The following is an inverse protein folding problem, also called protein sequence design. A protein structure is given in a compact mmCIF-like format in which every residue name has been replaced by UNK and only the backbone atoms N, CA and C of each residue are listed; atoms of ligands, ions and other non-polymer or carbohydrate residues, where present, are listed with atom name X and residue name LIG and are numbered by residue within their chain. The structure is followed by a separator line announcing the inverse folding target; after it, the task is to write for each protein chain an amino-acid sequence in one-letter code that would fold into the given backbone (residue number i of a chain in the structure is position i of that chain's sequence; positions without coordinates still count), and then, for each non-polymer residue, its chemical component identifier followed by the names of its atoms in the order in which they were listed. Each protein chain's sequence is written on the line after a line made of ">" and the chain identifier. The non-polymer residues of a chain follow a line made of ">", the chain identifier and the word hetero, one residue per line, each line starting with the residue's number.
data_IF_082428912039
#
_entry.id   IF_082428912039
#
_cell.length_a   1.000
_cell.length_b   1.000
_cell.length_c   1.000
_cell.angle_alpha   90.00
_cell.angle_beta   90.00
_cell.angle_gamma   90.00
#
_symmetry.space_group_name_H-M   'P 1'
#
loop_
_entity.id
_entity.type
_entity.pdbx_description
1 polymer ?
#
# COMPACT_ATOMS: atom_id res chain seq x y z
N UNK A 1 -7.46 -17.33 -10.88
CA UNK A 1 -7.32 -16.59 -12.20
C UNK A 1 -6.04 -16.18 -11.90
N UNK A 2 -4.86 -16.01 -12.70
CA UNK A 2 -3.69 -15.50 -13.05
C UNK A 2 -3.58 -13.58 -13.54
N UNK A 3 -2.49 -13.45 -13.00
CA UNK A 3 -2.37 -11.83 -12.68
C UNK A 3 -3.03 -11.79 -14.13
N UNK A 4 -2.62 -12.37 -15.40
CA UNK A 4 -3.11 -11.21 -17.13
C UNK A 4 -4.54 -11.25 -17.12
N UNK A 5 -5.06 -13.18 -16.44
CA UNK A 5 -6.46 -12.72 -16.31
C UNK A 5 -7.38 -11.59 -15.44
N UNK A 6 -7.02 -11.66 -14.36
CA UNK A 6 -7.29 -10.18 -13.74
C UNK A 6 -7.07 -8.80 -14.16
N UNK A 7 -5.74 -8.56 -14.91
CA UNK A 7 -5.45 -7.41 -15.41
C UNK A 7 -6.43 -7.11 -17.22
N UNK A 8 -6.88 -8.48 -17.68
CA UNK A 8 -7.79 -8.67 -18.48
C UNK A 8 -8.77 -8.23 -18.38
N UNK A 9 -9.61 -8.63 -16.82
CA UNK A 9 -10.75 -8.49 -16.19
C UNK A 9 -11.19 -6.84 -16.33
N UNK A 10 -9.77 -6.43 -15.72
CA UNK A 10 -9.83 -4.85 -15.38
C UNK A 10 -10.25 -4.48 -16.24
N UNK A 11 -9.30 -4.49 -17.33
CA UNK A 11 -9.54 -3.33 -18.47
C UNK A 11 -10.74 -3.84 -19.61
N UNK A 12 -11.54 -4.68 -19.32
CA UNK A 12 -12.59 -4.74 -19.71
C UNK A 12 -13.84 -4.37 -19.54
N UNK A 13 -13.80 -4.32 -18.21
CA UNK A 13 -14.82 -3.80 -17.06
C UNK A 13 -15.08 -2.29 -17.28
N UNK A 14 -13.36 -1.34 -16.72
CA UNK A 14 -13.61 -0.28 -16.93
C UNK A 14 -14.43 0.50 -18.43
N UNK A 15 -14.41 -0.20 -19.29
CA UNK A 15 -15.11 0.39 -20.41
C UNK A 15 -16.84 0.04 -20.52
N UNK A 16 -17.26 -0.95 -19.33
CA UNK A 16 -18.32 -1.91 -19.31
C UNK A 16 -19.63 -0.34 -18.28
N UNK A 17 -18.77 0.02 -16.85
CA UNK A 17 -19.03 0.15 -16.21
C UNK A 17 -18.13 1.20 -15.22
N UNK A 18 -18.50 1.78 -14.18
CA UNK A 18 -17.65 2.21 -13.09
C UNK A 18 -17.38 1.23 -12.21
N UNK A 19 -15.71 0.93 -11.67
CA UNK A 19 -15.30 0.35 -11.01
C UNK A 19 -15.48 1.24 -9.28
N UNK A 20 -15.78 0.13 -8.32
CA UNK A 20 -15.89 0.86 -7.31
C UNK A 20 -14.34 1.00 -6.34
N UNK A 21 -13.70 1.38 -5.97
CA UNK A 21 -12.02 1.52 -5.14
C UNK A 21 -12.91 1.03 -3.56
N UNK A 22 -12.12 0.69 -2.62
CA UNK A 22 -11.84 0.87 -1.03
C UNK A 22 -12.01 2.38 -0.53
N UNK A 23 -12.44 2.31 0.51
CA UNK A 23 -12.48 3.31 1.63
C UNK A 23 -11.03 3.26 2.22
N UNK A 24 -11.10 4.53 3.18
CA UNK A 24 -9.77 4.46 4.58
C UNK A 24 -9.68 3.21 4.97
N UNK A 25 -8.24 2.69 4.88
CA UNK A 25 -7.87 1.39 5.88
C UNK A 25 -7.95 2.37 7.79
N UNK A 26 -7.03 3.21 7.53
CA UNK A 26 -6.63 4.16 8.56
C UNK A 26 -8.11 4.31 9.40
N UNK A 27 -9.28 5.02 8.80
CA UNK A 27 -10.51 5.09 9.86
C UNK A 27 -10.94 3.78 10.14
N UNK A 28 -10.91 2.63 9.32
CA UNK A 28 -11.24 1.05 10.14
C UNK A 28 -10.52 1.07 11.07
N UNK A 29 -9.15 0.79 10.72
CA UNK A 29 -7.89 0.53 11.96
C UNK A 29 -8.60 1.21 13.89
N UNK A 30 -9.23 2.60 13.17
CA UNK A 30 -9.39 3.40 14.38
C UNK A 30 -10.39 3.42 15.26
N UNK A 31 -11.38 2.09 14.77
CA UNK A 31 -12.72 1.84 15.46
C UNK A 31 -12.13 0.48 16.49
N UNK A 32 -10.81 -0.15 16.10
CA UNK A 32 -10.65 -1.32 17.05
C UNK A 32 -9.90 -1.03 17.94
N UNK A 33 -9.59 -0.05 17.73
CA UNK A 33 -9.50 0.80 19.47
C UNK A 33 -7.83 0.02 19.88
N UNK A 34 -7.16 -0.40 18.94
CA UNK A 34 -5.56 -1.47 19.54
C UNK A 34 -4.98 -0.88 20.16
N UNK A 35 -4.38 -1.68 21.36
CA UNK A 35 -3.71 -1.21 22.32
C UNK A 35 -2.02 -1.56 21.77
N UNK A 36 -0.84 -0.91 22.02
CA UNK A 36 0.58 -0.67 21.62
C UNK A 36 1.28 -2.56 21.76
N UNK A 37 0.50 -3.28 22.76
CA UNK A 37 0.62 -4.44 22.42
C UNK A 37 -0.02 -5.39 21.30
N UNK A 38 -0.88 -5.07 21.25
CA UNK A 38 -1.56 -5.40 20.16
C UNK A 38 -0.65 -5.30 18.42
N UNK A 39 -0.25 -4.09 18.18
CA UNK A 39 0.22 -3.27 17.71
C UNK A 39 1.48 -4.15 17.05
N UNK A 40 2.48 -4.84 18.45
CA UNK A 40 3.78 -5.36 18.56
C UNK A 40 3.20 -6.19 18.09
N UNK A 41 2.11 -7.34 18.58
CA UNK A 41 2.36 -8.73 18.42
C UNK A 41 2.97 -9.26 19.20
N UNK A 42 3.59 -10.78 18.65
CA UNK A 42 3.99 -11.79 19.34
C UNK A 42 5.96 -11.27 18.86
N UNK A 43 6.25 -10.76 17.80
CA UNK A 43 7.08 -10.72 16.82
C UNK A 43 8.31 -9.42 17.28
N UNK A 44 7.10 -8.42 17.78
CA UNK A 44 8.15 -7.00 18.53
C UNK A 44 7.53 -7.04 19.47
N UNK A 45 7.53 -8.12 20.29
CA UNK A 45 7.07 -7.29 21.77
C UNK A 45 7.89 -6.88 22.62
N UNK A 46 9.31 -7.55 22.46
CA UNK A 46 10.78 -6.63 23.30
C UNK A 46 11.34 -5.42 22.25
N UNK A 47 10.49 -5.03 21.22
CA UNK A 47 11.30 -3.49 20.02
C UNK A 47 11.34 -2.15 21.08
N UNK A 48 12.59 -1.82 21.46
CA UNK A 48 12.87 -0.53 21.93
C UNK A 48 11.87 0.38 21.72
N UNK A 49 10.98 0.25 20.93
CA UNK A 49 10.21 1.57 20.30
C UNK A 49 8.84 1.73 20.44
N UNK A 50 8.19 2.74 20.63
CA UNK A 50 6.65 2.57 20.70
C UNK A 50 6.65 2.12 18.68
N UNK A 51 5.23 1.29 18.63
CA UNK A 51 4.76 0.59 17.09
C UNK A 51 3.55 1.03 17.13
N UNK A 52 2.53 1.68 17.96
CA UNK A 52 1.19 2.51 18.05
C UNK A 52 0.91 3.54 16.89
N UNK A 53 0.31 3.46 15.95
CA UNK A 53 0.48 4.52 15.11
C UNK A 53 1.00 3.78 13.53
N UNK A 54 1.97 2.85 13.90
CA UNK A 54 2.47 2.07 12.26
C UNK A 54 1.16 1.38 11.72
N UNK A 55 -0.15 1.85 11.39
CA UNK A 55 -1.36 0.86 11.01
C UNK A 55 -0.65 0.01 9.75
N UNK A 56 0.41 0.42 8.52
CA UNK A 56 1.29 -0.66 7.77
C UNK A 56 1.95 -2.25 8.41
N UNK A 57 2.20 -2.02 9.71
CA UNK A 57 2.82 -2.99 10.40
C UNK A 57 1.78 -3.93 10.68
N UNK A 58 0.50 -3.77 10.95
CA UNK A 58 -0.55 -4.90 11.38
C UNK A 58 -1.10 -5.74 10.36
N UNK A 59 -0.51 -5.57 9.29
CA UNK A 59 -0.87 -6.81 8.27
C UNK A 59 0.39 -7.78 8.51
N UNK A 60 1.07 -7.48 9.66
CA UNK A 60 2.33 -8.45 9.76
C UNK A 60 1.48 -9.14 11.16
N UNK A 61 1.29 -8.46 12.12
CA UNK A 61 0.84 -8.26 13.53
C UNK A 61 -0.39 -8.60 13.66
N UNK A 62 -1.35 -8.11 13.05
CA UNK A 62 -2.65 -8.62 12.94
C UNK A 62 -3.65 -8.28 12.07
N UNK A 63 -3.10 -9.58 10.93
CA UNK A 63 -3.83 -10.13 9.58
C UNK A 63 -5.24 -10.15 9.64
N UNK A 64 -5.72 -10.92 10.49
CA UNK A 64 -6.98 -11.13 10.86
C UNK A 64 -8.49 -10.04 10.14
N UNK A 65 -7.90 -9.03 11.65
CA UNK A 65 -8.62 -7.51 11.21
C UNK A 65 -8.53 -6.64 9.81
N UNK A 66 -6.97 -6.78 9.22
CA UNK A 66 -6.83 -6.37 8.30
C UNK A 66 -7.67 -6.77 7.29
N UNK A 67 -7.80 -8.06 6.98
CA UNK A 67 -8.73 -8.83 6.41
C UNK A 67 -10.56 -8.56 6.75
N UNK A 68 -10.83 -8.68 7.88
CA UNK A 68 -12.28 -8.19 8.13
C UNK A 68 -12.82 -6.81 7.57
N UNK A 69 -11.56 -5.26 7.44
CA UNK A 69 -11.87 -4.52 6.87
C UNK A 69 -12.05 -4.93 5.21
N UNK A 70 -11.11 -5.44 4.75
CA UNK A 70 -10.86 -5.66 3.14
C UNK A 70 -12.53 -6.27 2.92
N UNK A 71 -13.01 -7.85 3.65
CA UNK A 71 -14.23 -8.24 3.28
C UNK A 71 -15.15 -6.99 3.18
N UNK A 72 -14.92 -6.20 4.66
CA UNK A 72 -16.29 -5.33 4.93
C UNK A 72 -16.62 -4.04 3.81
N UNK A 73 -14.84 -3.70 3.01
CA UNK A 73 -14.71 -2.79 1.68
C UNK A 73 -16.17 -3.51 0.84
N UNK A 74 -15.05 -5.10 0.40
CA UNK A 74 -16.28 -5.48 -0.76
C UNK A 74 -17.39 -6.01 -0.74
N UNK A 75 -17.99 -6.57 0.81
CA UNK A 75 -19.06 -6.81 0.88
C UNK A 75 -19.97 -5.16 0.59
N UNK A 76 -19.33 -4.21 0.82
CA UNK A 76 -20.17 -3.01 0.85
C UNK A 76 -20.12 -2.58 -0.62
N UNK A 77 -19.42 -2.71 -1.61
CA UNK A 77 -19.38 -3.58 -2.97
C UNK A 77 -18.06 -2.98 -3.68
N UNK A 78 -17.06 -3.11 -2.74
CA UNK A 78 -15.73 -2.42 -3.77
C UNK A 78 -15.00 -3.48 -4.25
N UNK A 79 -14.78 -2.87 -5.86
CA UNK A 79 -14.27 -4.01 -7.00
C UNK A 79 -12.67 -4.04 -6.67
N UNK A 80 -12.47 -2.89 -6.29
CA UNK A 80 -10.67 -3.04 -5.97
C UNK A 80 -10.42 -2.92 -4.70
N UNK A 81 -9.57 -2.83 -3.60
CA UNK A 81 -9.15 -3.15 -2.35
C UNK A 81 -7.55 -2.49 -2.34
N UNK A 82 -7.05 -1.29 -2.03
CA UNK A 82 -6.03 -0.89 -1.71
C UNK A 82 -4.81 -2.02 -0.59
N UNK A 83 -4.28 -2.27 -1.04
CA UNK A 83 -2.92 -3.06 0.38
C UNK A 83 -2.89 -1.78 1.07
N UNK A 84 -2.50 -2.28 2.63
CA UNK A 84 -2.07 -1.48 3.99
C UNK A 84 -0.67 -1.24 3.62
N UNK A 85 -0.77 -0.52 2.61
CA UNK A 85 1.11 0.04 2.59
C UNK A 85 0.76 1.55 1.94
N UNK A 86 0.61 2.48 2.83
CA UNK A 86 0.52 3.99 2.32
C UNK A 86 2.04 3.98 3.22
N UNK A 87 2.10 4.04 4.43
CA UNK A 87 3.74 4.19 4.80
C UNK A 87 4.85 3.10 5.02
N UNK A 88 4.42 1.96 3.80
CA UNK A 88 5.27 0.93 3.99
C UNK A 88 6.82 0.74 3.65
N UNK A 89 7.09 1.72 3.36
CA UNK A 89 8.38 2.20 2.78
C UNK A 89 9.44 2.59 3.86
N UNK A 90 10.93 1.93 3.84
CA UNK A 90 11.79 2.12 4.84
C UNK A 90 12.28 3.85 5.39
N UNK A 91 11.46 4.76 4.21
CA UNK A 91 11.70 6.28 5.12
C UNK A 91 10.60 6.64 6.31
N UNK A 92 9.64 5.78 5.74
CA UNK A 92 8.34 6.21 6.74
C UNK A 92 8.58 5.27 7.49
N UNK A 93 9.08 4.14 7.62
CA UNK A 93 9.26 2.99 8.93
C UNK A 93 10.39 3.40 9.87
N UNK A 94 11.67 4.08 9.58
CA UNK A 94 12.37 5.05 10.04
C UNK A 94 12.08 5.62 11.31
N UNK A 95 10.61 6.12 10.93
CA UNK A 95 10.17 6.27 12.52
C UNK A 95 9.48 5.68 13.95
N UNK A 96 9.76 3.88 13.22
CA UNK A 96 9.59 3.02 14.17
C UNK A 96 10.67 2.31 14.49
N UNK A 97 11.58 2.66 13.44
CA UNK A 97 12.69 1.64 13.40
C UNK A 97 12.40 0.24 13.16
N UNK A 98 12.04 0.23 11.35
CA UNK A 98 11.10 -1.08 11.18
C UNK A 98 11.80 -0.96 9.92
N UNK A 99 12.75 0.20 9.24
CA UNK A 99 13.00 0.04 7.88
C UNK A 99 13.68 -1.40 7.74
N UNK A 100 14.24 -2.18 8.09
CA UNK A 100 15.11 -4.27 7.36
C UNK A 100 13.46 -4.51 7.09
N UNK A 101 12.48 -4.51 7.89
CA UNK A 101 11.22 -5.49 7.40
C UNK A 101 10.45 -4.31 6.09
N UNK A 102 10.70 -2.95 6.00
CA UNK A 102 10.09 -2.23 5.10
C UNK A 102 9.34 -3.32 3.88
N UNK A 103 10.60 -3.96 2.73
CA UNK A 103 10.27 -5.01 1.82
C UNK A 103 9.19 -6.31 2.32
N UNK A 104 9.52 -6.62 3.53
CA UNK A 104 8.73 -8.14 4.15
C UNK A 104 7.17 -7.81 4.09
N UNK A 105 6.96 -6.19 4.67
CA UNK A 105 5.91 -5.82 4.96
C UNK A 105 4.99 -5.55 3.55
N UNK A 106 5.86 -5.04 2.60
CA UNK A 106 4.82 -4.62 1.19
C UNK A 106 4.47 -6.26 0.84
N UNK A 107 5.19 -7.37 0.90
CA UNK A 107 4.88 -8.64 -0.13
C UNK A 107 3.91 -9.29 0.96
N UNK A 108 4.00 -9.11 2.42
CA UNK A 108 2.42 -9.44 3.10
C UNK A 108 1.44 -8.61 3.45
N UNK A 109 1.82 -7.69 3.04
CA UNK A 109 0.40 -6.84 2.86
C UNK A 109 -0.08 -6.94 1.81
N UNK A 110 0.28 -7.26 0.31
CA UNK A 110 -0.01 -7.65 -0.58
C UNK A 110 -0.40 -9.06 -0.72
N UNK A 111 -0.07 -10.12 -0.31
CA UNK A 111 -0.72 -11.40 0.27
C UNK A 111 -2.07 -11.32 0.76
N UNK A 112 -1.48 -10.54 2.03
CA UNK A 112 -3.03 -10.62 2.50
C UNK A 112 -4.56 -10.31 2.09
N UNK A 113 -4.22 -9.09 1.39
CA UNK A 113 -5.18 -8.32 0.28
C UNK A 113 -5.53 -9.55 -0.55
N UNK A 114 -4.33 -10.38 -0.93
CA UNK A 114 -4.73 -10.87 -2.29
C UNK A 114 -6.00 -12.23 -1.41
N UNK A 115 -5.16 -12.64 -0.56
CA UNK A 115 -6.36 -13.73 0.17
C UNK A 115 -7.69 -13.39 0.50
N UNK A 116 -7.62 -11.99 0.63
CA UNK A 116 -8.88 -11.86 0.96
C UNK A 116 -10.12 -11.62 0.00
N UNK A 117 -9.47 -10.90 -0.81
CA UNK A 117 -9.86 -10.68 -2.38
C UNK A 117 -10.22 -11.74 -3.52
N UNK A 118 -9.75 -12.98 -3.07
CA UNK A 118 -9.13 -14.15 -3.56
C UNK A 118 -10.70 -15.47 -2.79
N UNK A 119 -10.84 -15.19 -1.72
CA UNK A 119 -12.22 -15.45 -0.56
C UNK A 119 -13.12 -15.26 -1.26
N UNK A 120 -13.32 -13.95 -1.63
CA UNK A 120 -14.19 -12.92 -1.92
C UNK A 120 -14.82 -13.55 -3.08
N UNK A 121 -13.81 -13.80 -4.14
CA UNK A 121 -14.22 -13.87 -5.51
C UNK A 121 -14.84 -15.47 -5.33
N UNK A 122 -14.23 -16.36 -4.42
CA UNK A 122 -14.69 -17.54 -4.66
C UNK A 122 -16.54 -17.35 -4.49
N UNK A 123 -16.31 -16.78 -3.36
CA UNK A 123 -17.90 -16.38 -2.71
C UNK A 123 -18.97 -16.04 -4.19
N UNK A 124 -18.47 -15.20 -4.79
CA UNK A 124 -19.29 -14.16 -6.09
C UNK A 124 -18.18 -14.37 -7.42
N UNK A 125 -18.14 -15.75 -7.64
CA UNK A 125 -16.86 -15.83 -9.05
C UNK A 125 -17.80 -14.73 -10.15
N UNK A 126 -18.78 -13.77 -10.59
CA UNK A 126 -19.22 -13.37 -11.26
C UNK A 126 -18.26 -11.91 -11.17
N UNK A 127 -18.13 -11.50 -9.95
CA UNK A 127 -17.26 -10.23 -9.61
C UNK A 127 -15.86 -10.48 -9.07
N UNK A 128 -15.32 -11.00 -9.54
CA UNK A 128 -13.74 -10.66 -9.34
C UNK A 128 -12.82 -9.83 -8.57
N UNK A 129 -12.55 -9.49 -7.14
CA UNK A 129 -12.13 -8.51 -7.19
C UNK A 129 -10.39 -8.49 -7.04
N UNK A 130 -10.04 -7.05 -7.12
CA UNK A 130 -8.59 -7.00 -7.64
C UNK A 130 -8.14 -5.93 -6.34
N UNK A 131 -6.90 -6.40 -6.61
CA UNK A 131 -5.74 -5.25 -5.69
C UNK A 131 -5.14 -4.50 -5.98
N UNK A 132 -4.80 -3.19 -5.87
CA UNK A 132 -4.08 -2.52 -5.98
C UNK A 132 -3.07 -1.61 -4.78
N UNK A 133 -1.73 -2.02 -5.08
CA UNK A 133 -0.35 -1.84 -4.35
C UNK A 133 0.09 -0.13 -3.89
N UNK A 134 -1.03 0.05 -2.89
CA UNK A 134 -1.17 1.30 -2.36
C UNK A 134 0.07 1.97 -1.88
N UNK A 135 0.80 3.03 -2.39
CA UNK A 135 1.97 4.32 -2.47
C UNK A 135 1.54 5.20 -1.72
N UNK A 136 1.19 5.85 -0.93
CA UNK A 136 1.67 7.26 -0.16
C UNK A 136 2.80 7.90 -0.47
N UNK A 137 2.88 9.14 -0.11
CA UNK A 137 3.51 10.19 -0.47
C UNK A 137 5.00 9.89 0.44
N UNK A 138 5.41 9.49 1.16
CA UNK A 138 6.13 9.45 2.61
C UNK A 138 5.82 10.53 3.47
N UNK A 139 6.44 10.09 4.70
CA UNK A 139 6.37 11.22 5.65
C UNK A 139 7.11 12.49 5.74
N UNK A 140 7.99 12.26 4.71
CA UNK A 140 9.41 12.98 4.31
C UNK A 140 9.20 14.10 3.12
N UNK A 141 9.19 15.14 2.72
CA UNK A 141 9.41 16.21 2.00
C UNK A 141 10.64 16.12 1.09
N UNK A 142 10.85 16.23 -0.17
CA UNK A 142 11.67 16.45 -1.23
C UNK A 142 11.58 18.02 -1.84
N UNK A 143 10.31 18.62 -2.14
CA UNK A 143 10.17 19.64 -2.80
C UNK A 143 10.14 20.90 -1.36
N UNK A 144 9.42 20.55 -0.69
CA UNK A 144 9.46 21.20 0.66
C UNK A 144 10.54 20.98 2.00
N UNK A 145 10.79 21.79 2.20
CA UNK A 145 12.12 21.87 3.09
C UNK A 145 11.15 22.07 4.56
N UNK A 146 11.18 21.02 5.41
CA UNK A 146 10.91 20.68 7.07
C UNK A 146 11.30 21.92 7.69
N UNK A 147 12.30 22.85 7.44
CA UNK A 147 12.81 23.97 8.05
C UNK A 147 12.43 24.89 7.54
N UNK A 148 11.80 25.94 8.14
CA UNK A 148 10.92 27.11 7.94
C UNK A 148 12.42 28.33 7.59
N UNK A 149 13.46 28.04 8.15
CA UNK A 149 14.76 28.86 8.70
C UNK A 149 15.86 28.26 6.87
N UNK A 150 15.55 27.10 6.69
CA UNK A 150 16.50 26.50 5.55
C UNK A 150 15.55 26.42 4.50
N UNK A 151 14.96 27.36 3.98
CA UNK A 151 14.59 26.60 2.53
C UNK A 151 15.26 25.62 1.49
N UNK A 152 16.62 25.36 1.77
CA UNK A 152 17.21 24.59 0.64
C UNK A 152 17.70 23.66 1.34
N UNK A 153 17.01 23.47 3.19
CA UNK A 153 17.22 21.97 3.51
C UNK A 153 16.37 20.77 3.06
N UNK A 154 16.86 19.53 3.11
CA UNK A 154 15.98 18.19 2.92
C UNK A 154 16.24 17.45 3.61
N UNK A 155 15.10 16.78 4.29
CA UNK A 155 15.38 15.45 5.26
C UNK A 155 15.56 14.24 4.14
N UNK A 156 15.22 14.34 3.00
CA UNK A 156 15.61 13.23 2.18
C UNK A 156 16.00 13.46 1.01
N UNK A 157 16.99 12.42 0.29
CA UNK A 157 17.26 12.64 -1.08
C UNK A 157 16.32 12.13 -2.05
N UNK A 158 16.60 12.88 -3.56
CA UNK A 158 15.76 12.17 -4.23
C UNK A 158 16.09 10.27 -4.23
N UNK A 159 17.33 10.12 -4.74
CA UNK A 159 18.15 8.64 -4.42
C UNK A 159 17.52 7.68 -3.49
N UNK A 160 17.47 8.68 -2.52
CA UNK A 160 17.25 8.08 -1.42
C UNK A 160 15.06 7.50 -2.01
N UNK A 161 14.48 8.65 -1.68
CA UNK A 161 13.19 8.15 -2.43
C UNK A 161 12.98 7.27 -3.58
N UNK A 162 13.58 7.30 -4.64
CA UNK A 162 13.57 6.40 -5.68
C UNK A 162 13.93 4.69 -5.05
N UNK A 163 14.89 4.84 -4.19
CA UNK A 163 15.40 3.55 -3.50
C UNK A 163 14.33 2.76 -2.73
N UNK A 164 13.45 3.83 -1.93
CA UNK A 164 12.45 3.59 -0.86
C UNK A 164 11.34 2.92 -1.87
N UNK A 165 10.70 3.78 -2.90
CA UNK A 165 9.77 3.05 -3.65
C UNK A 165 10.02 2.31 -4.15
N UNK A 166 11.30 1.65 -4.76
CA UNK A 166 11.36 0.86 -5.90
C UNK A 166 11.26 -0.44 -4.74
N UNK A 167 11.85 -0.66 -3.66
CA UNK A 167 11.95 -1.44 -3.20
C UNK A 167 10.44 -2.15 -2.29
N UNK A 168 9.47 -1.32 -2.68
CA UNK A 168 7.82 -0.87 -1.96
C UNK A 168 7.98 -1.75 -3.06
N UNK A 169 7.56 -1.48 -4.60
CA UNK A 169 7.00 -1.79 -5.70
C UNK A 169 7.40 -3.38 -5.80
N UNK A 170 8.87 -3.56 -5.30
CA UNK A 170 9.46 -4.93 -6.01
C UNK A 170 8.41 -5.75 -5.08
N UNK A 171 7.87 -5.41 -3.11
CA UNK A 171 7.15 -6.09 -2.69
C UNK A 171 6.09 -6.14 -2.90
N UNK A 172 5.72 -5.24 -3.09
CA UNK A 172 3.94 -5.30 -3.54
C UNK A 172 3.81 -6.31 -4.81
N UNK A 173 4.58 -6.21 -6.06
CA UNK A 173 4.74 -7.27 -7.66
C UNK A 173 5.07 -8.50 -6.84
N UNK A 174 6.09 -8.54 -6.19
CA UNK A 174 6.25 -10.19 -5.51
C UNK A 174 5.00 -10.58 -4.84
N UNK A 175 4.29 -10.44 -3.70
CA UNK A 175 2.87 -10.37 -3.26
C UNK A 175 1.85 -10.26 -3.70
N UNK A 176 2.01 -10.18 -5.34
CA UNK A 176 0.81 -10.21 -6.31
C UNK A 176 -0.37 -9.69 -6.27
N UNK A 177 0.12 -7.87 -6.54
CA UNK A 177 -0.82 -6.91 -6.27
C UNK A 177 -1.21 -7.12 -8.08
N UNK A 178 -2.99 -6.96 -8.49
CA UNK A 178 -2.71 -6.37 -9.90
C UNK A 178 -2.51 -5.15 -10.43
N UNK A 179 -2.49 -3.93 -9.70
CA UNK A 179 -1.80 -2.40 -9.85
C UNK A 179 -1.15 -2.13 -9.03
N UNK A 180 -0.47 -1.26 -9.32
CA UNK A 180 0.11 0.09 -8.53
C UNK A 180 -0.54 1.37 -8.21
N UNK A 181 -0.96 1.71 -7.25
CA UNK A 181 -2.03 2.54 -6.81
C UNK A 181 -1.08 4.05 -6.03
N UNK A 182 -0.22 4.85 -6.75
CA UNK A 182 0.61 5.85 -6.08
C UNK A 182 -0.65 7.04 -5.60
N UNK A 183 -0.96 6.90 -4.31
CA UNK A 183 -2.32 7.92 -3.67
C UNK A 183 -1.63 9.18 -3.14
N UNK A 184 -2.21 10.38 -2.75
CA UNK A 184 -2.03 11.40 -1.88
C UNK A 184 -0.86 12.24 -2.26
N UNK A 185 -0.83 12.59 -3.95
CA UNK A 185 0.56 13.15 -4.13
C UNK A 185 0.60 14.33 -4.07
N UNK A 186 1.11 14.80 -2.99
CA UNK A 186 1.10 16.64 -2.24
C UNK A 186 2.01 16.89 -2.96
N UNK A 187 3.17 16.03 -3.30
CA UNK A 187 4.23 16.69 -4.36
C UNK A 187 4.79 16.20 -5.49
N UNK A 188 4.68 16.81 -6.59
CA UNK A 188 4.71 16.28 -8.01
C UNK A 188 6.20 15.87 -8.75
N UNK A 189 6.94 15.91 -8.02
CA UNK A 189 8.20 14.99 -7.59
C UNK A 189 8.33 13.93 -7.49
N UNK A 190 7.43 13.63 -6.12
CA UNK A 190 7.36 12.18 -5.87
C UNK A 190 6.46 11.53 -6.62
N UNK A 191 5.39 11.88 -7.56
CA UNK A 191 4.81 11.13 -8.87
C UNK A 191 5.76 10.74 -9.80
N UNK A 192 6.59 11.84 -10.09
CA UNK A 192 7.26 12.11 -11.60
C UNK A 192 8.07 10.37 -12.17
N UNK A 193 8.50 9.49 -11.04
CA UNK A 193 9.52 8.57 -11.65
C UNK A 193 8.93 7.62 -10.90
N UNK A 194 7.53 6.87 -10.40
CA UNK A 194 7.33 5.40 -10.38
C UNK A 194 7.50 5.20 -11.66
N UNK A 195 7.07 6.19 -12.62
CA UNK A 195 6.76 6.23 -14.02
C UNK A 195 7.82 5.94 -14.98
N UNK A 196 8.96 6.32 -14.92
CA UNK A 196 10.31 6.76 -15.39
C UNK A 196 11.27 5.41 -15.77
N UNK A 197 11.78 4.62 -14.61
CA UNK A 197 12.50 3.61 -15.02
C UNK A 197 11.73 1.99 -15.73
N UNK A 198 10.41 2.10 -15.83
CA UNK A 198 9.52 1.38 -16.16
C UNK A 198 8.88 1.21 -17.24
N UNK A 199 9.38 2.27 -18.39
CA UNK A 199 9.58 2.29 -19.57
C UNK A 199 10.11 0.83 -20.53
N UNK A 200 11.07 0.17 -19.74
CA UNK A 200 12.03 -0.93 -20.50
C UNK A 200 11.71 -2.23 -20.26
N UNK A 201 10.70 -2.90 -19.32
CA UNK A 201 10.59 -3.96 -18.70
C UNK A 201 8.61 -4.27 -20.02
N UNK A 202 8.98 -5.69 -20.56
CA UNK A 202 7.63 -5.35 -21.15
C UNK A 202 6.09 -5.46 -20.58
N UNK A 203 6.07 -4.64 -18.99
CA UNK A 203 4.54 -5.31 -18.57
C UNK A 203 4.46 -3.94 -18.06
N UNK A 204 3.21 -3.52 -18.80
CA UNK A 204 2.30 -2.56 -19.09
C UNK A 204 1.23 -2.04 -17.98
N UNK A 205 1.48 -1.31 -17.28
CA UNK A 205 0.52 -1.14 -15.87
C UNK A 205 -0.54 0.02 -16.04
N UNK A 206 -1.40 0.16 -15.58
CA UNK A 206 -2.05 1.42 -15.47
C UNK A 206 -1.88 2.14 -14.07
N UNK A 207 -1.80 3.18 -14.08
CA UNK A 207 -1.30 4.21 -12.95
C UNK A 207 -2.76 4.95 -12.82
N UNK A 208 -3.14 5.07 -11.70
CA UNK A 208 -4.37 5.97 -11.30
C UNK A 208 -3.30 7.14 -10.39
N UNK A 209 -3.85 8.32 -10.21
CA UNK A 209 -3.77 9.01 -8.91
C UNK A 209 -4.99 9.94 -8.32
N UNK A 210 -5.14 9.61 -6.96
CA UNK A 210 -5.61 10.30 -6.48
C UNK A 210 -5.12 11.49 -5.97
N UNK A 211 -5.98 12.83 -6.37
CA UNK A 211 -5.99 14.25 -5.65
C UNK A 211 -6.46 13.80 -4.55
#
# INVERSE_FOLDING_TARGET
>A
MTREERIAYLKSEVKKRILILDGGMGTMIQSYKLSEEEYRGERFADHPHDLKGNNDLLVITQPEIIKEIYAGYMEAGADIIGTNTFNAQAISQADYHLEDISKEMNVVAAQVAREAADAMTEKTPDRPRLVAGAMGPTNRTASISPDVNDPGYRNTSFDALVEAYSDQVRGLVEGGVDMILIETVFDTLNAKRPASPWNRSSTRWTLSCRS
#
